data_IF_718942145010
#
_entry.id   IF_718942145010
#
_cell.length_a   1.000
_cell.length_b   1.000
_cell.length_c   1.000
_cell.angle_alpha   90.00
_cell.angle_beta   90.00
_cell.angle_gamma   90.00
#
_symmetry.space_group_name_H-M   'P 1'
#
loop_
_entity.id
_entity.type
_entity.pdbx_description
1 polymer ?
#
# COMPACT_ATOMS: atom_id res chain seq x y z
N UNK A 1 11.41 0.33 -16.66
CA UNK A 1 10.78 1.53 -15.90
C UNK A 1 10.93 3.05 -15.99
N UNK A 2 10.78 3.86 -16.12
CA UNK A 2 11.75 4.96 -16.41
C UNK A 2 11.02 5.83 -14.99
N UNK A 3 11.66 6.12 -14.06
CA UNK A 3 10.60 7.38 -13.22
C UNK A 3 11.37 8.56 -13.09
N UNK A 4 11.39 9.73 -12.82
CA UNK A 4 11.75 10.69 -12.59
C UNK A 4 11.30 11.59 -11.52
N UNK A 5 12.20 11.78 -10.63
CA UNK A 5 12.08 12.42 -9.25
C UNK A 5 12.36 14.09 -9.35
N UNK A 6 11.47 15.00 -9.00
CA UNK A 6 11.97 16.34 -8.50
C UNK A 6 11.33 16.26 -7.22
N UNK A 7 12.47 16.52 -6.33
CA UNK A 7 12.52 17.10 -4.92
C UNK A 7 12.63 18.58 -4.38
N UNK A 8 11.89 19.62 -4.21
CA UNK A 8 12.22 20.80 -3.93
C UNK A 8 12.21 20.94 -2.29
N UNK A 9 13.21 21.58 -1.56
CA UNK A 9 13.26 21.82 -0.47
C UNK A 9 12.91 23.20 -0.25
N UNK A 10 11.61 23.98 -0.72
CA UNK A 10 11.57 25.78 -0.06
C UNK A 10 11.37 26.38 1.06
N UNK A 11 11.35 25.30 2.54
CA UNK A 11 11.67 25.69 3.88
C UNK A 11 12.17 25.03 4.76
N UNK A 12 12.24 25.23 5.58
CA UNK A 12 13.07 23.60 6.54
C UNK A 12 11.92 23.29 7.36
N UNK A 13 10.59 22.78 6.63
CA UNK A 13 9.97 21.59 7.41
C UNK A 13 9.17 21.03 6.68
N UNK A 14 8.77 21.25 5.40
CA UNK A 14 8.12 20.90 3.88
C UNK A 14 8.70 20.38 3.33
N UNK A 15 8.47 18.75 2.12
CA UNK A 15 9.26 18.23 1.87
C UNK A 15 7.79 17.73 1.18
N UNK A 16 8.02 18.13 -0.44
CA UNK A 16 7.36 17.83 -1.77
C UNK A 16 7.83 16.85 -2.43
N UNK A 17 6.86 16.36 -2.76
CA UNK A 17 7.40 15.00 -4.24
C UNK A 17 6.32 14.89 -5.30
N UNK A 18 6.92 14.75 -6.34
CA UNK A 18 5.58 14.95 -7.37
C UNK A 18 6.68 13.44 -7.92
N UNK A 19 6.13 12.60 -8.99
CA UNK A 19 6.54 11.72 -9.45
C UNK A 19 5.92 10.84 -10.70
N UNK A 20 6.24 10.46 -11.35
CA UNK A 20 5.08 9.87 -12.54
C UNK A 20 5.75 8.56 -12.83
N UNK A 21 5.34 7.36 -13.18
CA UNK A 21 6.02 6.29 -13.57
C UNK A 21 4.67 5.65 -14.86
N UNK A 22 5.60 5.39 -15.66
CA UNK A 22 5.06 4.40 -16.92
C UNK A 22 5.19 2.81 -16.92
N UNK A 23 4.36 1.96 -17.17
CA UNK A 23 4.41 0.26 -17.30
C UNK A 23 3.97 0.03 -18.35
N UNK A 24 4.64 -1.10 -19.13
CA UNK A 24 3.48 -1.81 -20.30
C UNK A 24 3.29 -3.14 -19.43
N UNK A 25 2.04 -3.77 -19.54
CA UNK A 25 1.48 -4.69 -18.18
C UNK A 25 0.64 -5.28 -19.63
N UNK A 26 1.03 -6.37 -20.07
CA UNK A 26 0.13 -7.52 -20.96
C UNK A 26 -1.18 -8.21 -20.24
N UNK A 27 -1.36 -8.07 -18.90
CA UNK A 27 -2.09 -8.64 -17.97
C UNK A 27 -2.53 -8.09 -16.96
N UNK A 28 -2.72 -6.77 -16.80
CA UNK A 28 -2.80 -5.84 -15.42
C UNK A 28 -3.71 -6.61 -14.35
N UNK A 29 -4.95 -7.44 -14.88
CA UNK A 29 -6.01 -7.34 -13.45
C UNK A 29 -5.73 -9.32 -13.94
N UNK A 30 -4.77 -10.02 -14.65
CA UNK A 30 -4.70 -11.58 -14.63
C UNK A 30 -6.07 -11.93 -15.03
N UNK A 31 -6.62 -11.57 -15.99
CA UNK A 31 -8.08 -12.18 -16.77
C UNK A 31 -7.88 -13.27 -17.91
N UNK A 32 -8.34 -13.98 -18.15
CA UNK A 32 -8.15 -14.94 -19.23
C UNK A 32 -8.14 -14.82 -20.31
N UNK A 33 -9.17 -13.73 -20.41
CA UNK A 33 -8.61 -12.77 -21.62
C UNK A 33 -7.78 -11.60 -21.28
N UNK A 34 -6.58 -12.04 -21.83
CA UNK A 34 -5.39 -10.82 -21.92
C UNK A 34 -6.21 -9.39 -22.51
N UNK A 35 -6.13 -8.81 -21.83
CA UNK A 35 -6.20 -7.32 -22.42
C UNK A 35 -4.58 -6.67 -21.62
N UNK A 36 -3.92 -5.93 -22.83
CA UNK A 36 -2.85 -5.31 -22.17
C UNK A 36 -2.72 -4.04 -22.42
N UNK A 37 -2.46 -3.30 -21.28
CA UNK A 37 -2.65 -2.09 -20.83
C UNK A 37 -0.87 -1.14 -20.72
N UNK A 38 -0.93 0.09 -21.49
CA UNK A 38 0.23 0.56 -20.92
C UNK A 38 -0.55 1.35 -19.54
N UNK A 39 0.22 1.51 -18.38
CA UNK A 39 -0.52 2.12 -16.88
C UNK A 39 0.91 3.37 -16.97
N UNK A 40 0.26 4.19 -16.63
CA UNK A 40 0.55 5.78 -16.34
C UNK A 40 -0.21 6.08 -14.77
N UNK A 41 1.10 6.43 -13.77
CA UNK A 41 0.87 6.45 -12.34
C UNK A 41 1.44 7.95 -12.69
N UNK A 42 0.39 9.12 -11.52
CA UNK A 42 1.37 10.67 -11.22
C UNK A 42 0.77 10.42 -9.47
N UNK A 43 2.08 10.21 -8.49
CA UNK A 43 1.82 10.59 -7.59
C UNK A 43 2.28 11.89 -6.91
N UNK A 44 1.71 12.26 -6.04
CA UNK A 44 2.20 13.42 -5.05
C UNK A 44 2.56 13.35 -3.85
N UNK A 45 3.26 13.50 -3.12
CA UNK A 45 3.56 13.72 -1.91
C UNK A 45 3.53 15.01 -1.09
N UNK A 46 3.49 15.25 -0.06
CA UNK A 46 3.74 16.42 1.23
C UNK A 46 3.76 16.16 2.59
N UNK A 47 4.81 15.81 3.09
CA UNK A 47 5.28 15.64 4.14
C UNK A 47 5.68 17.44 4.88
N UNK A 48 5.49 16.92 6.63
CA UNK A 48 5.83 18.16 7.48
C UNK A 48 6.92 17.74 8.16
N UNK A 49 7.83 17.98 8.86
CA UNK A 49 8.42 17.13 10.19
C UNK A 49 8.81 18.31 11.21
N UNK A 50 8.29 18.23 12.50
CA UNK A 50 8.77 18.88 13.84
C UNK A 50 9.17 18.11 14.43
N UNK A 51 10.30 18.40 14.62
CA UNK A 51 11.69 17.98 15.70
C UNK A 51 11.07 16.29 15.14
N UNK A 52 10.72 15.26 16.02
CA UNK A 52 10.75 13.79 16.10
C UNK A 52 8.96 13.57 15.08
N UNK A 53 8.19 14.64 15.24
CA UNK A 53 6.72 14.38 14.47
C UNK A 53 6.62 14.37 13.35
N UNK A 54 6.40 13.59 12.41
CA UNK A 54 6.25 13.54 11.03
C UNK A 54 4.67 13.98 10.79
N UNK A 55 4.09 14.44 9.97
CA UNK A 55 2.63 14.05 9.20
C UNK A 55 2.74 14.21 7.50
N UNK A 56 1.84 13.18 6.48
CA UNK A 56 2.29 13.23 5.24
C UNK A 56 1.00 12.86 4.62
N UNK A 57 0.81 13.36 3.53
CA UNK A 57 -0.37 12.72 2.98
C UNK A 57 0.38 12.79 1.57
N UNK A 58 -0.25 11.52 1.11
CA UNK A 58 0.41 10.89 -0.11
C UNK A 58 -0.83 10.42 -1.16
N UNK A 59 -1.25 11.36 -2.31
CA UNK A 59 -1.98 10.62 -3.39
C UNK A 59 -0.92 10.31 -4.52
N UNK A 60 -2.05 9.28 -5.06
CA UNK A 60 -1.97 8.38 -6.44
C UNK A 60 -2.75 8.78 -7.74
N UNK A 61 -2.65 9.07 -8.89
CA UNK A 61 -3.69 8.97 -9.55
C UNK A 61 -3.19 7.38 -10.67
N UNK A 62 -3.97 6.09 -11.25
CA UNK A 62 -3.24 5.26 -11.48
C UNK A 62 -4.37 5.45 -13.02
N UNK A 63 -3.92 5.21 -14.00
CA UNK A 63 -4.68 5.69 -15.57
C UNK A 63 -4.30 3.82 -16.31
N UNK A 64 -5.08 2.98 -16.77
CA UNK A 64 -4.84 2.41 -17.72
C UNK A 64 -5.40 2.54 -19.46
N UNK A 65 -4.74 2.91 -20.12
CA UNK A 65 -4.80 3.38 -21.29
C UNK A 65 -6.20 2.75 -22.05
N UNK A 66 -5.70 0.97 -21.90
CA UNK A 66 -6.87 0.17 -22.73
C UNK A 66 -8.48 -0.20 -21.74
N UNK A 67 -8.18 0.03 -20.45
CA UNK A 67 -9.28 0.11 -19.11
C UNK A 67 -9.80 0.71 -18.58
N UNK A 68 -9.61 1.75 -19.03
CA UNK A 68 -9.72 2.95 -18.33
C UNK A 68 -10.84 3.59 -17.10
N UNK A 69 -11.82 2.40 -17.42
CA UNK A 69 -13.00 1.71 -16.45
C UNK A 69 -12.19 1.62 -15.15
N UNK A 70 -11.20 1.03 -15.09
CA UNK A 70 -10.39 0.52 -14.13
C UNK A 70 -9.56 1.57 -13.55
N UNK A 71 -9.53 2.30 -14.11
CA UNK A 71 -8.71 3.87 -13.00
C UNK A 71 -8.92 4.17 -11.57
N UNK A 72 -8.21 4.82 -11.11
CA UNK A 72 -8.07 4.77 -9.93
C UNK A 72 -7.69 5.86 -8.93
N UNK A 73 -8.41 6.20 -7.62
CA UNK A 73 -7.29 7.85 -7.26
C UNK A 73 -7.03 6.53 -5.96
N UNK A 74 -5.89 6.77 -5.22
CA UNK A 74 -5.62 6.09 -4.19
C UNK A 74 -5.09 8.02 -3.05
N UNK A 75 -5.61 7.48 -1.96
CA UNK A 75 -4.90 8.71 -1.11
C UNK A 75 -4.74 8.15 0.39
N UNK A 76 -3.87 8.52 1.03
CA UNK A 76 -3.52 8.05 2.17
C UNK A 76 -2.64 9.58 2.72
N UNK A 77 -2.93 9.37 4.68
CA UNK A 77 -2.71 10.37 5.48
C UNK A 77 -1.94 9.79 6.12
N UNK A 78 -0.62 9.82 7.02
CA UNK A 78 0.22 9.82 7.57
C UNK A 78 0.48 10.94 8.52
N UNK A 79 0.77 9.80 10.18
CA UNK A 79 1.28 10.53 11.67
C UNK A 79 2.16 9.58 11.98
N UNK A 80 3.64 10.17 12.38
CA UNK A 80 5.04 9.48 12.96
C UNK A 80 5.18 10.04 14.11
N UNK A 81 5.97 9.50 14.85
CA UNK A 81 6.75 9.89 16.02
C UNK A 81 8.19 8.98 15.37
N UNK A 82 9.31 9.28 14.89
CA UNK A 82 10.62 9.39 14.60
C UNK A 82 11.71 10.02 15.53
N UNK A 83 12.17 8.75 16.63
CA UNK A 83 13.21 9.10 17.27
C UNK A 83 14.54 7.90 16.97
N UNK A 84 15.94 8.27 17.22
CA UNK A 84 16.65 7.57 17.15
C UNK A 84 16.54 5.93 17.14
N UNK A 85 16.10 5.62 18.01
CA UNK A 85 15.87 4.19 18.11
C UNK A 85 14.35 3.43 18.64
N UNK A 86 13.27 4.37 17.98
CA UNK A 86 12.08 4.53 18.25
C UNK A 86 11.03 5.06 17.12
N UNK A 87 10.60 4.27 16.40
CA UNK A 87 9.48 4.86 15.22
C UNK A 87 7.95 4.44 15.52
N UNK A 88 6.88 5.24 14.99
CA UNK A 88 5.82 4.59 15.55
C UNK A 88 4.93 5.80 14.49
N UNK A 89 3.88 4.88 13.86
CA UNK A 89 3.01 5.93 13.32
C UNK A 89 1.41 5.46 13.22
N UNK A 90 0.62 5.79 12.06
CA UNK A 90 -0.38 5.47 11.92
C UNK A 90 -0.64 6.05 10.34
N UNK A 91 -0.71 4.98 8.97
CA UNK A 91 -1.36 5.64 8.08
C UNK A 91 -3.41 4.99 8.12
N UNK A 92 -3.77 6.38 7.19
CA UNK A 92 -5.22 5.71 7.00
C UNK A 92 -4.82 6.28 5.27
N UNK A 93 -5.42 5.28 4.52
CA UNK A 93 -5.99 5.20 3.68
C UNK A 93 -6.90 4.85 2.76
N UNK A 94 -7.47 5.35 1.97
CA UNK A 94 -8.27 5.30 1.04
C UNK A 94 -8.10 5.02 -0.85
N UNK A 95 -8.92 4.28 -1.19
CA UNK A 95 -8.72 3.32 -2.63
C UNK A 95 -9.97 4.07 -3.28
N UNK A 96 -10.52 5.06 -3.87
CA UNK A 96 -11.75 5.06 -5.03
C UNK A 96 -11.16 5.10 -6.68
N UNK A 97 -12.06 4.07 -7.25
CA UNK A 97 -12.14 3.92 -8.12
C UNK A 97 -13.27 4.32 -9.18
N UNK A 98 -13.12 3.99 -10.77
CA UNK A 98 -14.61 4.87 -10.96
C UNK A 98 -15.97 3.60 -10.23
N UNK A 99 -17.57 4.93 -11.56
CA UNK A 99 -18.41 3.78 -10.75
C UNK A 99 -18.63 2.74 -11.17
N UNK A 100 -17.92 2.12 -12.30
CA UNK A 100 -18.40 0.71 -12.44
C UNK A 100 -17.47 -0.43 -11.47
N UNK A 101 -16.44 0.29 -10.72
CA UNK A 101 -15.53 -0.24 -10.00
C UNK A 101 -15.12 0.02 -8.45
N UNK A 102 -16.06 0.75 -8.13
CA UNK A 102 -16.31 1.03 -6.64
C UNK A 102 -16.31 -0.01 -5.57
N UNK A 103 -17.04 -1.45 -6.06
CA UNK A 103 -17.08 -2.36 -5.53
C UNK A 103 -15.73 -2.67 -5.00
N UNK A 104 -14.33 -1.88 -5.52
CA UNK A 104 -12.72 -2.42 -5.16
C UNK A 104 -12.36 -1.18 -4.34
N UNK A 105 -13.24 -0.38 -3.94
CA UNK A 105 -12.87 0.54 -3.24
C UNK A 105 -12.57 0.05 -1.72
N UNK A 106 -12.17 0.60 -0.91
CA UNK A 106 -11.64 0.19 0.37
C UNK A 106 -10.83 1.29 1.35
N UNK A 107 -11.06 1.36 2.49
CA UNK A 107 -10.54 1.95 3.46
C UNK A 107 -9.41 1.33 4.15
N UNK A 108 -8.41 1.36 4.47
CA UNK A 108 -7.19 0.69 4.87
C UNK A 108 -6.82 1.63 6.14
N UNK A 109 -6.56 1.29 8.21
CA UNK A 109 -5.82 1.68 9.09
C UNK A 109 -4.72 0.84 9.22
N UNK A 110 -3.29 1.18 9.06
CA UNK A 110 -2.03 0.56 9.55
C UNK A 110 -1.62 1.58 10.80
N UNK A 111 -1.33 0.83 11.30
CA UNK A 111 -0.61 1.01 12.61
C UNK A 111 1.01 0.36 12.85
N UNK A 112 1.74 1.16 13.06
CA UNK A 112 3.13 0.32 12.93
C UNK A 112 3.97 1.14 14.01
N UNK A 113 5.62 0.18 14.61
CA UNK A 113 6.09 0.35 15.81
C UNK A 113 7.87 -0.23 15.18
N UNK A 114 8.30 0.21 14.93
CA UNK A 114 10.08 -0.33 14.80
C UNK A 114 11.44 0.19 16.09
N UNK A 115 11.78 -0.62 16.38
CA UNK A 115 12.44 -0.34 17.47
C UNK A 115 14.12 -0.93 16.71
N UNK A 116 15.02 0.04 17.27
CA UNK A 116 16.15 -0.19 17.18
C UNK A 116 17.20 -0.31 18.31
N UNK A 117 17.37 -1.47 18.78
CA UNK A 117 18.40 -1.51 20.10
C UNK A 117 20.11 -1.85 19.22
N UNK A 118 21.14 -1.89 19.88
CA UNK A 118 22.21 -1.65 19.95
C UNK A 118 23.53 -2.10 21.07
N UNK A 119 23.57 -3.59 21.18
CA UNK A 119 24.72 -4.02 21.87
C UNK A 119 25.56 -4.96 21.56
N UNK A 120 26.73 -4.84 22.23
CA UNK A 120 28.31 -5.36 22.00
C UNK A 120 28.49 -5.70 20.51
N UNK A 121 28.24 -4.53 19.70
CA UNK A 121 28.40 -4.17 18.25
C UNK A 121 27.30 -5.49 17.26
N UNK A 122 25.97 -5.76 17.88
CA UNK A 122 24.97 -6.19 17.34
C UNK A 122 24.06 -5.01 17.24
N UNK A 123 23.79 -5.10 16.22
CA UNK A 123 22.13 -3.91 15.93
C UNK A 123 20.69 -4.67 15.75
N UNK A 124 20.08 -4.71 16.69
CA UNK A 124 18.51 -5.41 16.57
C UNK A 124 17.44 -4.51 15.78
N UNK A 125 17.09 -4.90 14.99
CA UNK A 125 15.87 -3.86 14.52
C UNK A 125 14.80 -4.75 14.65
N UNK A 126 13.75 -4.79 15.99
CA UNK A 126 12.15 -5.02 15.82
C UNK A 126 11.34 -4.44 14.74
N UNK A 127 10.13 -4.70 13.95
CA UNK A 127 9.23 -4.45 13.60
C UNK A 127 7.99 -4.94 13.83
N UNK A 128 6.88 -4.30 14.34
CA UNK A 128 5.24 -4.63 14.11
C UNK A 128 4.41 -3.43 13.23
N UNK A 129 3.47 -4.44 12.95
CA UNK A 129 2.38 -3.27 12.31
C UNK A 129 1.16 -4.02 12.25
N UNK A 130 0.01 -3.59 12.38
CA UNK A 130 -1.09 -3.95 12.01
C UNK A 130 -2.23 -3.03 11.19
N UNK A 131 -3.14 -3.88 10.59
CA UNK A 131 -3.00 -3.41 9.40
C UNK A 131 -4.74 -3.85 9.41
N UNK A 132 -5.92 -2.73 9.35
CA UNK A 132 -7.30 -3.45 8.82
C UNK A 132 -7.71 -3.41 7.52
N UNK A 133 -8.26 -3.77 6.85
CA UNK A 133 -8.96 -3.68 5.43
C UNK A 133 -10.31 -3.85 5.56
N UNK A 134 -11.19 -2.83 4.97
CA UNK A 134 -12.68 -2.44 4.70
C UNK A 134 -12.83 -2.03 3.78
N UNK A 135 -13.42 -3.31 2.80
CA UNK A 135 -14.61 -2.75 1.34
C UNK A 135 -15.61 -2.41 1.56
N UNK A 136 -16.08 -1.58 1.06
CA UNK A 136 -17.52 -1.27 1.10
C UNK A 136 -18.90 -2.04 0.51
N UNK A 137 -18.37 -3.12 -0.45
CA UNK A 137 -19.35 -3.89 -1.24
C UNK A 137 -18.74 -5.28 -1.53
N UNK A 138 -16.93 -5.75 -1.42
CA UNK A 138 -16.69 -6.61 -1.07
C UNK A 138 -16.49 -6.74 0.56
N UNK A 139 -17.46 -6.92 1.34
CA UNK A 139 -17.17 -7.21 2.74
C UNK A 139 -16.79 -8.57 3.27
N UNK A 140 -16.40 -9.76 2.38
CA UNK A 140 -15.68 -10.98 2.33
C UNK A 140 -14.30 -10.75 2.28
N UNK A 141 -14.29 -9.58 1.21
CA UNK A 141 -12.27 -9.57 1.74
C UNK A 141 -11.83 -8.48 3.24
N UNK A 142 -12.71 -8.13 3.67
CA UNK A 142 -12.53 -7.41 4.72
C UNK A 142 -11.53 -8.06 5.91
N UNK A 143 -11.04 -7.33 5.85
CA UNK A 143 -9.47 -8.44 6.99
C UNK A 143 -8.64 -7.55 7.79
N UNK A 144 -7.90 -8.19 8.78
CA UNK A 144 -7.14 -7.68 9.59
C UNK A 144 -5.73 -8.17 9.44
N UNK A 145 -4.18 -7.70 9.30
CA UNK A 145 -3.29 -8.55 9.51
C UNK A 145 -2.03 -8.26 10.08
N UNK A 146 -1.39 -9.07 10.82
CA UNK A 146 -0.74 -8.21 12.27
C UNK A 146 0.85 -8.90 11.34
N UNK A 147 1.72 -8.09 11.63
CA UNK A 147 3.03 -8.41 11.01
C UNK A 147 3.82 -8.60 12.44
N UNK A 148 5.11 -9.02 13.03
CA UNK A 148 6.29 -8.92 13.20
C UNK A 148 7.59 -9.52 13.13
N UNK A 149 8.50 -8.59 12.60
CA UNK A 149 9.62 -8.91 12.42
C UNK A 149 10.75 -8.64 13.38
N UNK A 150 11.59 -9.34 13.28
CA UNK A 150 13.08 -8.85 13.77
C UNK A 150 14.06 -9.33 13.17
N UNK A 151 14.99 -8.14 12.91
CA UNK A 151 16.40 -8.93 12.47
C UNK A 151 17.86 -8.20 13.44
N UNK A 152 18.73 -8.82 13.26
CA UNK A 152 19.91 -8.71 13.99
C UNK A 152 21.29 -8.67 12.93
N UNK A 153 22.04 -7.72 12.95
CA UNK A 153 23.00 -7.53 11.72
C UNK A 153 24.33 -6.94 13.09
N UNK A 154 25.43 -7.75 12.60
CA UNK A 154 26.71 -7.20 13.10
C UNK A 154 27.77 -7.68 11.78
N UNK A 155 27.97 -6.01 12.12
CA UNK A 155 29.50 -5.78 11.11
C UNK A 155 31.00 -6.04 11.40
N UNK A 156 31.65 -6.23 10.65
CA UNK A 156 33.03 -6.90 11.54
C UNK A 156 34.01 -6.35 10.81
N UNK A 157 35.62 -6.00 10.81
CA UNK A 157 36.42 -5.10 10.68
C UNK A 157 37.04 -5.40 8.99
N UNK A 158 36.47 -6.62 8.83
CA UNK A 158 36.59 -7.32 7.60
C UNK A 158 36.06 -6.73 6.64
N UNK A 159 35.02 -5.79 6.90
CA UNK A 159 33.99 -5.28 6.16
C UNK A 159 33.00 -6.26 6.23
N UNK A 160 33.06 -7.18 6.49
CA UNK A 160 31.70 -8.71 6.47
C UNK A 160 30.57 -8.07 7.39
N UNK A 161 29.42 -8.57 6.46
CA UNK A 161 28.29 -8.42 7.88
C UNK A 161 27.52 -9.40 7.49
N UNK A 162 27.38 -9.57 8.47
CA UNK A 162 26.33 -11.32 8.92
C UNK A 162 25.07 -10.35 9.28
N UNK A 163 23.51 -10.65 8.42
CA UNK A 163 22.33 -10.30 8.58
C UNK A 163 21.77 -11.59 8.72
N UNK A 164 21.21 -11.57 10.14
CA UNK A 164 20.15 -12.50 10.64
C UNK A 164 18.40 -12.13 10.48
N UNK A 165 17.59 -12.33 10.21
CA UNK A 165 15.68 -12.05 10.56
C UNK A 165 14.90 -13.27 10.74
N UNK A 166 13.82 -12.59 11.04
CA UNK A 166 12.65 -13.61 11.12
C UNK A 166 11.35 -12.80 10.99
N UNK A 167 10.66 -13.00 9.99
CA UNK A 167 9.20 -12.43 9.86
C UNK A 167 7.85 -12.80 10.31
N UNK A 168 6.83 -12.95 10.83
CA UNK A 168 5.56 -13.48 10.88
C UNK A 168 4.61 -12.44 10.66
N UNK A 169 3.94 -12.91 9.78
CA UNK A 169 2.53 -12.49 9.10
C UNK A 169 1.61 -13.30 9.40
N UNK A 170 0.35 -12.73 10.13
CA UNK A 170 -1.05 -13.41 9.52
C UNK A 170 -2.01 -12.54 9.32
N UNK A 171 -2.79 -13.15 8.48
CA UNK A 171 -4.05 -12.72 7.80
C UNK A 171 -5.08 -13.06 8.37
N UNK A 172 -6.36 -12.55 8.31
CA UNK A 172 -7.71 -13.05 9.04
C UNK A 172 -8.48 -12.16 8.55
N UNK A 173 -10.05 -13.00 7.93
CA UNK A 173 -10.94 -12.48 7.27
C UNK A 173 -11.79 -12.39 8.34
N UNK A 174 -12.48 -11.46 8.40
CA UNK A 174 -13.74 -11.26 9.77
C UNK A 174 -14.82 -11.09 9.33
N UNK A 175 -15.71 -10.49 8.07
CA UNK A 175 -16.82 -10.47 7.76
C UNK A 175 -17.17 -11.59 6.57
N UNK A 176 -18.06 -13.08 6.57
CA UNK A 176 -18.05 -13.33 6.05
C UNK A 176 -19.47 -13.23 5.54
N UNK A 177 -19.82 -13.00 4.19
CA UNK A 177 -21.17 -12.56 4.20
C UNK A 177 -21.49 -14.15 3.29
N UNK A 178 -22.30 -15.12 4.17
CA UNK A 178 -22.85 -16.27 3.49
C UNK A 178 -23.71 -16.17 2.26
N UNK A 179 -24.31 -15.11 1.93
CA UNK A 179 -24.76 -14.86 0.58
C UNK A 179 -23.97 -13.94 -0.54
N UNK A 180 -22.15 -14.40 -0.68
CA UNK A 180 -21.76 -13.70 -1.73
C UNK A 180 -21.84 -14.62 -2.74
N UNK A 181 -22.10 -16.24 -2.42
CA UNK A 181 -22.41 -16.97 -3.99
C UNK A 181 -23.19 -16.64 -4.97
N UNK A 182 -24.38 -16.01 -4.16
CA UNK A 182 -25.53 -15.60 -4.72
C UNK A 182 -25.69 -14.12 -5.95
N UNK A 183 -24.64 -12.80 -5.22
CA UNK A 183 -24.45 -11.57 -5.03
C UNK A 183 -23.11 -11.83 -6.69
N UNK A 184 -22.14 -12.65 -6.05
CA UNK A 184 -21.46 -13.26 -7.44
C UNK A 184 -21.90 -13.69 -8.82
N UNK A 185 -22.66 -14.58 -8.19
CA UNK A 185 -23.39 -15.60 -9.50
C UNK A 185 -24.10 -14.71 -10.47
N UNK A 186 -25.13 -13.42 -9.48
CA UNK A 186 -26.03 -12.59 -10.18
C UNK A 186 -25.53 -11.81 -10.95
N UNK A 187 -24.06 -10.81 -10.60
CA UNK A 187 -23.20 -10.52 -11.85
C UNK A 187 -22.52 -11.11 -12.59
N UNK A 188 -22.08 -12.27 -12.42
CA UNK A 188 -21.57 -12.88 -14.00
C UNK A 188 -22.74 -13.57 -14.99
N UNK A 189 -23.50 -13.63 -14.41
CA UNK A 189 -24.78 -14.01 -14.81
C UNK A 189 -25.21 -12.47 -15.90
N UNK A 190 -25.99 -11.58 -15.68
CA UNK A 190 -25.52 -10.06 -16.35
C UNK A 190 -24.46 -9.67 -16.89
N UNK A 191 -23.06 -10.48 -17.36
CA UNK A 191 -22.34 -10.41 -18.34
C UNK A 191 -22.74 -11.43 -19.48
N UNK A 192 -23.33 -11.68 -19.40
CA UNK A 192 -23.78 -13.58 -19.97
C UNK A 192 -24.53 -13.05 -21.21
N UNK A 193 -25.86 -11.85 -20.89
CA UNK A 193 -26.88 -11.56 -21.36
C UNK A 193 -26.41 -10.44 -22.18
N UNK A 194 -25.90 -10.01 -22.27
CA UNK A 194 -25.26 -8.65 -23.40
C UNK A 194 -25.05 -8.85 -24.52
N UNK A 195 -24.39 -10.35 -24.98
CA UNK A 195 -24.47 -10.07 -26.24
C UNK A 195 -24.94 -11.30 -26.89
N UNK A 196 -26.45 -11.12 -27.14
CA UNK A 196 -27.49 -11.55 -28.09
C UNK A 196 -28.05 -10.67 -28.17
N UNK A 197 -28.15 -9.74 -29.50
CA UNK A 197 -29.09 -9.01 -30.22
C UNK A 197 -28.46 -8.41 -31.71
#
# INVERSE_FOLDING_TARGET
MLSIFVSANLFGQWNFSISTSQEYNNNPFHYPDQTSSFISSLNLGIEHEIKSFGLGYYGNYSNFNNMTDRNFYWHQFGFWNATNNLMFGLYVEQRINQLEYEYFDYSNYNAYLKHKASADGFTFLTQAAFTLTSYDQLKDLNNWMGSIGTSINKSFESKTTIIGGVNFNYKNYYETNLDTTETMMMNSRRFSYTESN
#
